data_IF_475627608340
#
_entry.id   IF_475627608340
#
_cell.length_a   1.000
_cell.length_b   1.000
_cell.length_c   1.000
_cell.angle_alpha   90.00
_cell.angle_beta   90.00
_cell.angle_gamma   90.00
#
_symmetry.space_group_name_H-M   'P 1'
#
loop_
_entity.id
_entity.type
_entity.pdbx_description
1 polymer ?
#
# COMPACT_ATOMS: atom_id res chain seq x y z
N UNK A 1 -18.66 -59.16 12.99
CA UNK A 1 -17.15 -58.46 13.06
C UNK A 1 -16.78 -57.37 12.04
N UNK A 2 -17.08 -57.89 10.47
CA UNK A 2 -17.22 -56.78 9.82
C UNK A 2 -17.65 -55.43 9.99
N UNK A 3 -18.86 -56.00 9.99
CA UNK A 3 -19.87 -54.63 9.90
C UNK A 3 -19.14 -53.64 10.95
N UNK A 4 -19.03 -54.17 12.32
CA UNK A 4 -18.49 -53.02 13.32
C UNK A 4 -17.12 -52.07 12.96
N UNK A 5 -16.24 -52.86 12.54
CA UNK A 5 -15.35 -52.50 12.22
C UNK A 5 -15.40 -51.26 11.18
N UNK A 6 -16.11 -51.21 10.20
CA UNK A 6 -16.72 -50.35 8.96
C UNK A 6 -17.57 -48.72 9.37
N UNK A 7 -18.61 -49.27 10.34
CA UNK A 7 -19.01 -48.46 11.04
C UNK A 7 -18.27 -47.39 11.76
N UNK A 8 -16.99 -48.15 12.55
CA UNK A 8 -16.24 -47.06 13.48
C UNK A 8 -14.76 -46.15 12.90
N UNK A 9 -14.94 -47.02 11.21
CA UNK A 9 -13.84 -46.34 10.55
C UNK A 9 -14.56 -44.99 9.77
N UNK A 10 -16.03 -45.31 9.33
CA UNK A 10 -16.81 -43.95 8.89
C UNK A 10 -17.20 -43.37 9.74
N UNK A 11 -17.28 -43.05 11.15
CA UNK A 11 -17.18 -42.55 11.91
C UNK A 11 -15.86 -41.83 12.45
N UNK A 12 -14.74 -42.70 12.29
CA UNK A 12 -13.58 -41.56 12.61
C UNK A 12 -13.71 -40.68 10.94
N UNK A 13 -13.50 -41.10 10.19
CA UNK A 13 -13.40 -40.08 8.60
C UNK A 13 -14.52 -38.84 8.72
N UNK A 14 -15.96 -39.11 9.37
CA UNK A 14 -17.01 -38.32 9.60
C UNK A 14 -15.91 -37.04 10.69
N UNK A 15 -15.89 -37.39 11.90
CA UNK A 15 -15.01 -36.88 13.05
C UNK A 15 -13.81 -36.02 12.02
N UNK A 16 -12.84 -36.09 11.29
CA UNK A 16 -11.56 -35.95 10.75
C UNK A 16 -12.19 -34.44 10.07
N UNK A 17 -13.61 -34.61 9.03
CA UNK A 17 -13.73 -33.40 8.30
C UNK A 17 -14.16 -32.36 8.56
N UNK A 18 -15.08 -32.32 9.88
CA UNK A 18 -15.60 -31.40 10.94
C UNK A 18 -14.45 -30.86 11.80
N UNK A 19 -13.05 -31.17 12.28
CA UNK A 19 -12.52 -30.52 12.80
C UNK A 19 -11.08 -29.87 11.82
N UNK A 20 -11.16 -29.62 10.74
CA UNK A 20 -10.09 -28.39 10.20
C UNK A 20 -10.49 -26.68 10.24
N UNK A 21 -10.47 -26.16 11.63
CA UNK A 21 -10.67 -24.99 12.02
C UNK A 21 -9.51 -24.18 11.50
N UNK A 22 -9.51 -24.09 10.56
CA UNK A 22 -8.06 -23.17 9.61
C UNK A 22 -8.24 -22.14 10.37
N UNK A 23 -7.11 -21.80 11.50
CA UNK A 23 -6.52 -21.14 12.60
C UNK A 23 -6.61 -19.77 11.73
N UNK A 24 -7.06 -18.51 11.82
CA UNK A 24 -6.80 -17.45 10.82
C UNK A 24 -5.29 -16.97 11.35
N UNK A 25 -4.40 -16.85 10.80
CA UNK A 25 -2.97 -16.30 11.24
C UNK A 25 -3.46 -14.73 12.10
N UNK A 26 -2.89 -14.56 13.12
CA UNK A 26 -3.00 -13.47 13.92
C UNK A 26 -1.36 -12.71 13.80
N UNK A 27 -1.75 -11.83 12.62
CA UNK A 27 -0.54 -10.82 12.35
C UNK A 27 -0.54 -9.87 13.33
N UNK A 28 0.62 -10.13 14.09
CA UNK A 28 1.40 -8.92 14.63
C UNK A 28 1.38 -7.66 14.27
N UNK A 29 0.63 -6.89 14.84
CA UNK A 29 1.08 -5.08 14.59
C UNK A 29 2.41 -5.07 14.67
N UNK A 30 3.73 -4.46 14.29
CA UNK A 30 5.04 -4.16 14.39
C UNK A 30 5.50 -3.39 13.01
N UNK A 31 6.47 -2.75 13.59
CA UNK A 31 7.50 -2.34 12.07
C UNK A 31 7.58 -2.78 11.06
N UNK A 32 7.14 -3.69 10.75
CA UNK A 32 7.39 -5.07 9.36
C UNK A 32 8.41 -4.25 8.98
N UNK A 33 9.67 -5.25 9.54
CA UNK A 33 11.20 -5.05 8.62
C UNK A 33 11.55 -5.74 7.93
N UNK A 34 10.51 -6.56 7.34
CA UNK A 34 10.73 -6.77 5.56
C UNK A 34 10.13 -6.24 4.60
N UNK A 35 9.28 -5.11 5.52
CA UNK A 35 8.61 -3.88 4.54
C UNK A 35 9.69 -3.16 3.42
N UNK A 36 9.54 -3.29 2.24
CA UNK A 36 10.27 -2.38 1.46
C UNK A 36 9.22 -0.99 1.81
N UNK A 37 10.24 -0.19 2.26
CA UNK A 37 10.05 1.33 2.28
C UNK A 37 10.27 2.59 2.16
N UNK A 38 10.84 2.50 0.94
CA UNK A 38 12.26 3.64 0.54
C UNK A 38 11.52 4.41 0.44
N UNK A 39 11.90 6.14 1.51
CA UNK A 39 11.38 6.98 0.98
C UNK A 39 11.57 8.04 0.13
N UNK A 40 13.18 7.60 -0.71
CA UNK A 40 13.94 8.24 -1.80
C UNK A 40 14.52 9.60 -1.46
N UNK A 41 14.86 10.04 -0.15
CA UNK A 41 15.49 11.04 -0.02
C UNK A 41 16.50 11.32 -0.19
N UNK A 42 16.90 12.60 -1.05
CA UNK A 42 17.53 13.30 -1.42
C UNK A 42 18.70 12.19 -2.96
N UNK A 43 17.64 11.58 -3.28
CA UNK A 43 18.23 11.09 -4.69
C UNK A 43 16.62 10.97 -5.56
N UNK A 44 15.54 11.05 -5.49
CA UNK A 44 14.03 11.84 -6.35
C UNK A 44 14.27 11.96 -7.83
N UNK A 45 15.48 13.10 -7.88
CA UNK A 45 16.32 13.44 -9.08
C UNK A 45 16.54 12.75 -10.16
N UNK A 46 17.65 11.82 -9.37
CA UNK A 46 17.91 10.80 -9.94
C UNK A 46 17.07 9.33 -10.35
N UNK A 47 16.17 8.86 -9.58
CA UNK A 47 15.36 7.87 -10.10
C UNK A 47 14.61 8.30 -11.01
N UNK A 48 13.95 9.64 -11.23
CA UNK A 48 13.46 9.89 -12.04
C UNK A 48 13.64 10.05 -13.59
N UNK A 49 15.32 9.93 -13.39
CA UNK A 49 15.94 9.48 -14.86
C UNK A 49 16.02 7.97 -15.32
N UNK A 50 15.78 7.44 -14.06
CA UNK A 50 15.62 5.95 -14.53
C UNK A 50 14.63 5.05 -14.34
N UNK A 51 13.71 5.90 -13.69
CA UNK A 51 12.34 5.29 -13.76
C UNK A 51 11.36 4.61 -14.86
N UNK A 52 11.60 5.91 -16.25
CA UNK A 52 10.70 5.47 -16.86
C UNK A 52 11.29 4.15 -17.67
N UNK A 53 12.21 3.93 -17.61
CA UNK A 53 13.56 2.83 -18.82
C UNK A 53 12.79 1.44 -17.48
N UNK A 54 13.19 1.26 -16.28
CA UNK A 54 12.58 0.52 -15.39
C UNK A 54 11.15 -0.02 -15.72
N UNK A 55 10.45 1.48 -15.49
CA UNK A 55 8.64 1.07 -15.48
C UNK A 55 8.28 -0.04 -17.36
N UNK A 56 8.96 0.84 -18.23
CA UNK A 56 9.02 -0.28 -19.76
C UNK A 56 9.35 -1.61 -19.10
N UNK A 57 10.48 -1.61 -18.60
CA UNK A 57 11.26 -3.24 -18.19
C UNK A 57 9.62 -3.98 -17.15
N UNK A 58 9.12 -3.39 -16.21
CA UNK A 58 8.63 -4.16 -15.37
C UNK A 58 6.94 -4.46 -16.28
N UNK A 59 6.72 -3.54 -17.30
CA UNK A 59 5.56 -3.92 -17.83
C UNK A 59 5.81 -5.31 -18.63
N UNK A 60 6.80 -5.23 -19.61
CA UNK A 60 7.01 -6.00 -20.26
C UNK A 60 7.02 -7.54 -19.69
N UNK A 61 7.32 -7.34 -18.55
CA UNK A 61 7.59 -8.89 -17.96
C UNK A 61 6.40 -9.38 -16.75
N UNK A 62 5.58 -8.05 -16.70
CA UNK A 62 4.39 -7.99 -16.31
C UNK A 62 2.87 -7.75 -16.81
N UNK A 63 2.12 -8.85 -17.54
CA UNK A 63 1.11 -8.67 -18.16
C UNK A 63 -0.07 -7.46 -17.13
N UNK A 64 -0.48 -7.68 -16.28
CA UNK A 64 -1.69 -6.83 -15.09
C UNK A 64 -1.03 -5.66 -15.25
N UNK A 65 0.52 -5.73 -14.90
CA UNK A 65 0.82 -3.68 -14.75
C UNK A 65 0.72 -3.22 -15.99
N UNK A 66 1.12 -3.69 -17.15
CA UNK A 66 1.26 -3.74 -18.81
C UNK A 66 -0.54 -2.59 -18.51
N UNK A 67 -1.33 -4.05 -18.80
CA UNK A 67 -2.93 -3.25 -19.21
C UNK A 67 -3.33 -2.41 -17.99
N UNK A 68 -3.19 -2.29 -16.73
CA UNK A 68 -3.70 -1.43 -15.69
C UNK A 68 -2.82 0.01 -16.23
N UNK A 69 -1.65 0.01 -16.21
CA UNK A 69 -0.93 1.46 -16.66
C UNK A 69 -1.46 1.95 -17.53
N UNK A 70 -1.83 1.14 -19.28
CA UNK A 70 -1.97 1.85 -20.27
C UNK A 70 -3.83 2.09 -20.28
N UNK A 71 -4.18 1.16 -19.65
CA UNK A 71 -5.83 1.78 -19.03
C UNK A 71 -5.95 3.36 -18.28
N UNK A 72 -4.76 2.96 -17.54
CA UNK A 72 -4.41 4.52 -16.43
C UNK A 72 -4.20 5.51 -17.49
N UNK A 73 -3.53 5.11 -18.19
CA UNK A 73 -2.95 6.42 -19.04
C UNK A 73 -3.84 7.51 -19.83
N UNK A 74 -5.10 6.25 -20.15
CA UNK A 74 -6.01 7.23 -21.25
C UNK A 74 -7.16 8.10 -19.94
N UNK A 75 -7.07 7.20 -18.97
CA UNK A 75 -8.00 7.76 -18.31
C UNK A 75 -7.47 9.18 -17.64
N UNK A 76 -6.12 9.65 -17.58
CA UNK A 76 -5.22 10.09 -16.92
C UNK A 76 -5.15 11.40 -17.80
N UNK A 77 -5.33 10.95 -18.99
CA UNK A 77 -5.49 12.19 -20.20
C UNK A 77 -6.47 13.02 -20.38
N UNK A 78 -8.12 12.36 -19.78
CA UNK A 78 -8.83 13.29 -19.53
C UNK A 78 -9.53 14.06 -18.56
N UNK A 79 -8.59 13.24 -17.68
CA UNK A 79 -8.79 14.13 -16.14
C UNK A 79 -7.74 15.10 -15.61
N UNK A 80 -6.59 14.93 -16.00
CA UNK A 80 -5.85 15.80 -15.91
C UNK A 80 -6.01 17.57 -16.35
N UNK A 81 -7.05 17.48 -17.41
CA UNK A 81 -7.43 19.30 -18.54
C UNK A 81 -7.90 19.66 -16.86
N UNK A 82 -8.84 19.33 -16.09
CA UNK A 82 -9.22 19.92 -14.77
C UNK A 82 -8.61 20.05 -13.80
N UNK A 83 -7.62 19.47 -13.48
CA UNK A 83 -6.46 19.65 -12.07
C UNK A 83 -5.30 20.55 -12.09
N UNK A 84 -5.24 21.35 -10.90
CA UNK A 84 -4.16 22.20 -10.73
C UNK A 84 -3.32 21.23 -9.86
N UNK A 85 -2.30 20.83 -10.50
CA UNK A 85 -0.93 19.99 -10.00
C UNK A 85 0.30 20.75 -9.44
N UNK A 86 0.49 20.07 -8.22
CA UNK A 86 2.12 20.77 -7.83
C UNK A 86 2.80 20.70 -8.86
N UNK A 87 3.88 21.42 -8.52
CA UNK A 87 5.24 21.73 -9.36
C UNK A 87 5.83 20.54 -9.17
N UNK A 88 6.99 20.09 -10.28
CA UNK A 88 7.40 18.92 -10.11
C UNK A 88 6.10 17.54 -10.36
N UNK A 89 5.05 17.94 -10.56
CA UNK A 89 4.01 16.68 -10.42
C UNK A 89 3.90 16.20 -12.27
N UNK A 90 4.43 14.73 -12.46
CA UNK A 90 4.71 14.66 -13.62
C UNK A 90 3.69 13.53 -13.95
N UNK A 91 3.00 13.26 -15.31
CA UNK A 91 1.61 12.45 -15.53
C UNK A 91 2.06 11.24 -15.25
N UNK A 92 3.37 10.35 -15.19
CA UNK A 92 3.28 8.93 -14.52
C UNK A 92 3.16 9.19 -13.06
N UNK A 93 2.91 10.11 -12.40
CA UNK A 93 2.69 10.08 -10.42
C UNK A 93 1.42 9.74 -10.75
N UNK A 94 0.02 10.70 -11.34
CA UNK A 94 -1.14 10.91 -11.95
C UNK A 94 -1.85 9.17 -11.86
N UNK A 95 -1.01 8.68 -12.99
CA UNK A 95 -1.06 7.46 -13.31
C UNK A 95 -0.78 6.19 -12.56
N UNK A 96 0.15 6.03 -11.56
CA UNK A 96 0.34 5.54 -10.36
C UNK A 96 -0.54 5.06 -9.43
N UNK A 97 -1.21 6.58 -9.30
CA UNK A 97 -2.05 6.84 -8.40
C UNK A 97 -3.34 6.19 -8.41
N UNK A 98 -3.93 6.10 -9.73
CA UNK A 98 -4.92 5.49 -10.42
C UNK A 98 -4.61 4.03 -10.52
N UNK A 99 -3.62 3.51 -11.25
CA UNK A 99 -3.39 1.98 -10.89
C UNK A 99 -3.29 1.65 -9.67
N UNK A 100 -2.65 2.14 -8.61
CA UNK A 100 -3.17 1.60 -7.33
C UNK A 100 -3.98 1.14 -6.77
N UNK A 101 -4.79 2.65 -7.24
CA UNK A 101 -6.54 2.54 -6.69
C UNK A 101 -7.90 2.05 -7.23
N UNK A 102 -6.95 1.15 -8.59
CA UNK A 102 -8.16 0.51 -9.44
C UNK A 102 -8.10 -0.62 -8.75
N UNK A 103 -10.08 -0.76 -8.20
CA UNK A 103 -10.44 -1.98 -8.15
C UNK A 103 -11.26 -3.15 -8.66
N UNK A 104 -10.83 -2.96 -10.19
CA UNK A 104 -11.12 -3.83 -11.09
C UNK A 104 -10.24 -4.66 -11.45
N UNK A 105 -8.98 -4.58 -10.91
CA UNK A 105 -7.95 -5.53 -10.97
C UNK A 105 -7.04 -6.18 -9.96
N UNK A 106 -6.35 -7.07 -9.87
CA UNK A 106 -5.42 -7.18 -8.29
C UNK A 106 -4.16 -7.13 -8.13
N UNK A 107 -3.68 -5.66 -8.80
CA UNK A 107 -2.47 -5.52 -9.33
C UNK A 107 -1.93 -4.14 -7.78
N UNK A 108 -2.83 -3.76 -7.28
CA UNK A 108 -3.10 -3.63 -5.40
C UNK A 108 -2.68 -4.36 -4.87
N UNK A 109 -2.91 -5.36 -4.57
CA UNK A 109 -2.68 -6.37 -4.15
C UNK A 109 -0.92 -7.30 -4.32
N UNK A 110 -1.08 -7.48 -5.72
CA UNK A 110 0.30 -8.09 -6.04
C UNK A 110 1.63 -6.57 -5.25
N UNK A 111 1.37 -5.99 -5.74
CA UNK A 111 2.24 -4.48 -5.24
C UNK A 111 2.46 -4.88 -3.59
N UNK A 112 1.07 -4.35 -3.27
CA UNK A 112 1.28 -4.76 -1.24
C UNK A 112 1.94 -6.19 -0.60
N UNK A 113 1.75 -7.33 -1.65
CA UNK A 113 2.23 -8.16 -1.18
C UNK A 113 4.01 -8.38 -1.74
N UNK A 114 4.46 -7.71 -2.50
CA UNK A 114 5.21 -7.41 -2.72
C UNK A 114 6.46 -6.48 -1.84
N UNK A 115 5.81 -5.41 -1.65
CA UNK A 115 6.28 -4.64 -0.43
C UNK A 115 6.20 -5.08 0.56
N UNK A 116 5.49 -6.00 1.10
CA UNK A 116 5.81 -6.45 2.61
C UNK A 116 6.80 -7.47 2.52
N UNK A 117 7.07 -8.04 1.71
CA UNK A 117 8.10 -9.18 1.44
C UNK A 117 9.41 -8.79 0.96
N UNK A 118 9.30 -7.72 -0.23
CA UNK A 118 10.76 -7.25 -1.08
C UNK A 118 11.43 -6.45 0.16
N UNK A 119 11.65 -6.36 1.08
CA UNK A 119 12.45 -5.53 1.92
C UNK A 119 13.50 -6.28 3.19
N UNK A 120 13.50 -7.68 2.71
CA UNK A 120 14.57 -8.62 3.37
C UNK A 120 16.14 -7.90 3.10
N UNK A 121 16.29 -7.84 2.18
CA UNK A 121 17.59 -7.49 1.87
C UNK A 121 17.89 -6.14 0.35
N UNK A 122 19.36 -5.59 0.69
CA UNK A 122 18.83 -4.98 -0.78
C UNK A 122 19.15 -6.07 -1.98
N UNK A 123 20.06 -6.92 -1.72
CA UNK A 123 19.95 -8.03 -2.75
C UNK A 123 19.05 -8.86 -2.98
N UNK A 124 18.04 -8.65 -2.15
CA UNK A 124 16.45 -9.56 -2.42
C UNK A 124 15.81 -8.99 -3.22
N UNK A 125 15.72 -7.01 -2.80
CA UNK A 125 15.16 -6.26 -2.95
C UNK A 125 15.45 -6.45 -5.03
N UNK A 126 16.88 -6.22 -5.33
CA UNK A 126 17.32 -6.12 -6.38
C UNK A 126 16.28 -7.29 -7.47
N UNK A 127 17.03 -8.21 -7.16
CA UNK A 127 16.57 -9.66 -7.69
C UNK A 127 15.20 -10.09 -7.83
N UNK A 128 14.12 -9.79 -6.57
CA UNK A 128 12.92 -10.26 -6.56
C UNK A 128 11.29 -9.04 -6.80
N UNK A 129 12.21 -7.90 -6.35
CA UNK A 129 10.78 -7.17 -6.05
C UNK A 129 10.86 -6.30 -7.77
N UNK A 130 9.23 -6.61 -8.32
CA UNK A 130 9.25 -6.36 -9.81
C UNK A 130 8.65 -5.32 -9.65
N UNK A 131 8.71 -3.85 -8.92
CA UNK A 131 7.74 -3.22 -8.78
C UNK A 131 8.61 -1.86 -8.41
N UNK A 132 9.52 -1.39 -9.27
CA UNK A 132 10.59 -0.45 -8.59
C UNK A 132 9.78 0.51 -8.97
N UNK A 133 10.24 0.97 -10.39
CA UNK A 133 9.60 1.87 -11.20
C UNK A 133 7.95 2.44 -10.45
N UNK A 134 7.06 1.59 -10.63
CA UNK A 134 5.88 1.67 -10.22
C UNK A 134 5.49 2.21 -8.56
N UNK A 135 6.84 1.38 -7.51
CA UNK A 135 6.58 1.92 -6.21
C UNK A 135 7.43 3.18 -6.23
N UNK A 136 8.39 4.07 -7.00
CA UNK A 136 9.34 5.25 -6.94
C UNK A 136 7.83 6.00 -7.49
N UNK A 137 6.80 5.79 -8.70
CA UNK A 137 6.07 7.11 -9.00
C UNK A 137 5.15 7.00 -8.01
N UNK A 138 4.72 5.80 -7.69
CA UNK A 138 3.33 6.09 -6.09
C UNK A 138 4.11 6.79 -5.06
N UNK A 139 5.12 6.55 -4.38
CA UNK A 139 5.89 6.95 -3.27
C UNK A 139 6.18 8.86 -3.78
N UNK A 140 6.48 8.68 -5.01
CA UNK A 140 6.63 10.38 -5.14
C UNK A 140 5.99 11.11 -5.61
N UNK A 141 4.58 10.91 -6.04
CA UNK A 141 3.41 11.16 -6.31
C UNK A 141 2.79 11.52 -4.58
N UNK A 142 2.68 10.80 -3.97
CA UNK A 142 2.39 11.24 -2.56
C UNK A 142 2.99 12.18 -1.70
N UNK A 143 4.72 12.40 -2.23
CA UNK A 143 5.00 13.33 -1.36
C UNK A 143 4.68 14.67 -2.00
N UNK A 144 5.08 15.15 -3.39
CA UNK A 144 4.47 15.58 -4.14
C UNK A 144 3.24 16.32 -3.80
N UNK A 145 1.91 15.63 -3.82
CA UNK A 145 0.46 16.08 -3.59
C UNK A 145 0.28 16.41 -1.56
N UNK A 146 1.35 15.87 -0.98
CA UNK A 146 1.86 16.27 0.42
C UNK A 146 1.87 17.84 1.03
N UNK A 147 2.27 18.34 0.08
CA UNK A 147 2.99 20.08 0.61
C UNK A 147 3.17 20.34 2.16
N UNK A 148 3.28 21.33 2.07
CA UNK A 148 4.44 21.75 3.08
C UNK A 148 3.97 22.65 4.83
N UNK A 149 2.44 22.37 4.46
CA UNK A 149 1.96 22.58 5.47
C UNK A 149 0.85 20.95 6.75
N UNK A 150 1.35 20.91 7.17
CA UNK A 150 0.75 19.63 7.98
C UNK A 150 -0.74 19.81 8.77
N UNK A 151 -0.80 18.44 9.24
CA UNK A 151 -2.12 18.49 9.93
C UNK A 151 -2.31 19.28 11.16
N UNK A 152 -3.09 20.23 11.21
CA UNK A 152 -3.30 21.24 12.30
C UNK A 152 -4.67 20.71 12.45
N UNK A 153 -4.76 20.09 14.40
CA UNK A 153 -5.75 20.06 14.37
C UNK A 153 -6.58 21.00 15.06
N UNK A 154 -7.92 21.64 14.31
CA UNK A 154 -8.73 22.41 14.94
C UNK A 154 -9.45 21.34 15.74
N UNK A 155 -10.02 22.06 17.01
CA UNK A 155 -10.82 21.27 17.42
C UNK A 155 -12.33 20.66 16.89
N UNK A 156 -11.88 19.46 16.42
CA UNK A 156 -13.08 18.84 15.81
C UNK A 156 -12.00 17.14 15.21
N UNK A 157 -12.35 16.14 15.48
CA UNK A 157 -12.27 15.08 15.12
C UNK A 157 -12.23 14.63 13.37
N UNK A 158 -11.09 14.77 12.59
CA UNK A 158 -11.04 14.27 11.70
C UNK A 158 -11.80 13.16 10.61
N UNK A 159 -13.07 12.98 10.60
CA UNK A 159 -13.87 12.07 10.76
C UNK A 159 -13.53 11.79 9.29
N UNK A 160 -13.05 10.91 8.30
CA UNK A 160 -13.01 10.59 7.04
C UNK A 160 -14.47 10.06 6.49
N UNK A 161 -15.33 10.75 6.23
CA UNK A 161 -16.65 10.83 5.79
C UNK A 161 -16.27 9.98 4.35
N UNK A 162 -16.37 9.05 3.26
CA UNK A 162 -16.35 8.53 2.53
C UNK A 162 -15.94 8.89 1.01
N UNK A 163 -14.46 9.23 1.39
CA UNK A 163 -13.08 8.79 0.55
C UNK A 163 -11.97 8.06 1.02
N UNK A 164 -11.40 7.44 0.08
CA UNK A 164 -10.24 6.67 -0.13
C UNK A 164 -8.84 7.62 0.50
N UNK A 165 -8.27 6.71 0.74
CA UNK A 165 -6.80 7.58 1.87
C UNK A 165 -5.91 6.28 1.18
N UNK A 166 -4.34 7.59 0.98
CA UNK A 166 -3.46 6.61 0.67
C UNK A 166 -2.57 6.89 1.89
N UNK A 167 -1.86 5.36 2.50
CA UNK A 167 -1.07 5.52 3.62
C UNK A 167 0.46 5.30 3.24
N UNK A 168 1.39 5.76 3.10
CA UNK A 168 2.86 5.16 2.75
C UNK A 168 3.14 4.18 4.13
N UNK A 169 4.02 3.13 3.64
CA UNK A 169 4.55 2.33 4.38
C UNK A 169 5.47 2.58 5.42
N UNK A 170 6.20 4.20 5.00
CA UNK A 170 7.14 4.35 6.32
C UNK A 170 6.18 5.23 6.74
N UNK A 171 4.87 5.49 7.34
CA UNK A 171 4.20 6.41 8.43
C UNK A 171 3.93 5.50 9.49
N UNK A 172 4.50 5.91 10.60
CA UNK A 172 4.81 5.80 12.04
C UNK A 172 3.55 5.88 12.76
N UNK A 173 2.91 4.89 13.04
CA UNK A 173 1.84 5.43 14.02
C UNK A 173 1.70 4.63 15.46
N UNK A 174 1.30 5.26 16.43
CA UNK A 174 0.90 5.31 17.78
C UNK A 174 0.07 4.23 18.26
N UNK A 175 -0.67 3.34 18.55
CA UNK A 175 -1.41 2.43 19.37
C UNK A 175 -1.82 3.51 20.22
N UNK A 176 -3.03 3.97 20.35
CA UNK A 176 -3.48 4.62 21.16
C UNK A 176 -4.61 4.07 22.55
N UNK A 177 -5.31 2.93 21.82
CA UNK A 177 -6.56 2.25 22.38
C UNK A 177 -6.09 0.40 21.16
N UNK A 178 -6.32 -0.27 22.32
CA UNK A 178 -6.41 -2.07 22.03
C UNK A 178 -8.23 -2.14 22.71
N UNK A 179 -8.53 -2.30 21.64
CA UNK A 179 -10.16 -3.31 22.62
C UNK A 179 -10.46 -4.65 21.68
N UNK A 180 -11.02 -5.75 22.71
CA UNK A 180 -11.80 -6.70 21.85
C UNK A 180 -13.30 -6.97 22.06
N UNK A 181 -13.97 -7.06 21.28
CA UNK A 181 -15.31 -7.32 20.78
C UNK A 181 -15.69 -8.91 20.87
N UNK A 182 -15.87 -9.39 21.28
CA UNK A 182 -16.04 -10.78 20.74
C UNK A 182 -14.63 -11.53 20.25
N UNK A 183 -15.02 -11.42 18.88
CA UNK A 183 -14.02 -11.90 17.63
C UNK A 183 -13.38 -10.70 17.08
N UNK A 184 -13.93 -9.46 17.06
CA UNK A 184 -13.32 -8.23 16.60
C UNK A 184 -12.08 -7.58 17.14
N UNK A 185 -10.82 -7.20 16.90
CA UNK A 185 -10.30 -6.28 17.62
C UNK A 185 -10.04 -5.06 17.08
N UNK A 186 -10.36 -4.39 17.87
CA UNK A 186 -10.39 -2.71 17.62
C UNK A 186 -9.26 -1.86 17.70
N UNK A 187 -8.66 -1.51 17.27
CA UNK A 187 -7.17 -0.93 17.34
C UNK A 187 -7.40 1.03 16.78
N UNK A 188 -7.07 1.81 17.75
CA UNK A 188 -7.15 3.16 17.75
C UNK A 188 -5.57 3.30 17.45
N UNK A 189 -5.09 3.86 16.35
CA UNK A 189 -3.89 4.56 15.35
C UNK A 189 -3.84 5.97 15.82
N UNK A 190 -3.05 6.46 16.11
CA UNK A 190 -2.50 8.07 15.81
C UNK A 190 -1.15 7.99 15.27
N UNK A 191 -1.33 9.19 14.46
CA UNK A 191 -0.51 9.25 13.46
C UNK A 191 0.94 9.94 14.31
N UNK A 192 1.84 9.35 14.53
CA UNK A 192 3.20 10.04 15.07
C UNK A 192 3.73 11.60 14.38
N UNK A 193 3.47 11.69 13.28
CA UNK A 193 3.56 13.11 12.67
C UNK A 193 5.05 13.11 12.14
N UNK A 194 5.92 11.31 12.03
CA UNK A 194 7.15 10.98 11.49
C UNK A 194 6.96 10.15 10.79
N UNK A 195 7.77 10.14 9.93
CA UNK A 195 7.87 8.78 9.04
C UNK A 195 9.75 8.02 9.13
N UNK A 196 9.26 6.86 8.96
CA UNK A 196 10.10 5.75 9.52
C UNK A 196 10.74 4.68 8.63
N UNK A 197 12.08 5.27 7.67
CA UNK A 197 12.18 4.14 6.44
C UNK A 197 13.44 3.19 6.93
N UNK A 198 13.63 2.09 6.61
CA UNK A 198 14.29 0.90 6.55
C UNK A 198 15.84 1.19 5.23
N UNK A 199 14.90 1.58 4.09
CA UNK A 199 15.24 1.65 2.80
C UNK A 199 15.82 3.31 2.23
N UNK A 200 16.87 3.46 1.74
CA UNK A 200 16.93 4.71 0.86
C UNK A 200 17.80 4.72 0.07
N UNK A 201 17.31 4.83 -1.20
CA UNK A 201 17.35 4.98 -2.46
C UNK A 201 18.30 3.15 -2.86
N UNK A 202 17.40 2.56 -2.70
CA UNK A 202 17.65 0.64 -2.55
C UNK A 202 18.37 0.55 -3.87
N UNK A 203 17.93 1.36 -5.02
CA UNK A 203 17.76 1.09 -6.54
C UNK A 203 19.40 0.98 -6.92
N UNK A 204 19.78 2.59 -6.26
CA UNK A 204 20.92 3.62 -6.47
C UNK A 204 22.52 3.27 -5.40
N UNK A 205 21.62 2.41 -4.89
CA UNK A 205 23.37 1.52 -4.33
C UNK A 205 22.92 1.53 -2.56
N UNK A 206 21.51 2.27 -1.98
CA UNK A 206 21.22 2.19 -0.90
C UNK A 206 21.50 1.16 0.02
N UNK A 207 21.76 0.55 0.62
CA UNK A 207 21.87 -0.57 1.43
C UNK A 207 20.73 -0.73 2.82
N UNK A 208 19.75 -1.84 2.92
CA UNK A 208 19.01 -1.32 4.13
C UNK A 208 19.46 -1.07 5.50
N UNK A 209 19.11 -0.70 6.27
CA UNK A 209 19.64 0.01 7.78
C UNK A 209 18.79 -1.45 8.62
N UNK A 210 19.89 -1.36 9.69
CA UNK A 210 19.46 -1.93 10.40
C UNK A 210 18.40 -1.84 11.75
N UNK A 211 17.74 -0.42 11.63
CA UNK A 211 16.71 -0.04 12.26
C UNK A 211 16.43 1.26 11.54
N UNK A 212 15.15 1.32 11.41
CA UNK A 212 14.01 2.04 10.63
C UNK A 212 14.98 3.83 10.72
N UNK A 213 15.15 5.18 9.85
CA UNK A 213 15.54 6.07 9.99
C UNK A 213 14.56 6.75 9.80
N UNK A 214 14.52 7.82 10.78
CA UNK A 214 13.14 9.18 10.66
C UNK A 214 13.68 9.83 9.79
N UNK A 215 12.89 10.50 8.79
CA UNK A 215 12.94 11.62 8.14
C UNK A 215 13.27 12.57 8.99
N UNK A 216 14.20 13.51 8.89
CA UNK A 216 14.46 14.97 9.32
C UNK A 216 12.95 16.18 9.35
N UNK A 217 12.36 16.59 10.65
CA UNK A 217 11.30 17.31 10.96
C UNK A 217 11.75 18.76 9.92
N UNK A 218 11.23 17.65 9.03
CA UNK A 218 10.57 19.03 7.38
C UNK A 218 10.19 18.13 6.36
N UNK A 219 10.95 16.85 6.01
CA UNK A 219 11.00 16.23 4.84
C UNK A 219 9.17 15.19 4.77
N UNK A 220 8.85 15.09 5.85
CA UNK A 220 7.55 14.38 5.34
C UNK A 220 6.20 14.66 6.40
N UNK A 221 5.59 16.25 6.53
CA UNK A 221 4.08 16.28 7.22
C UNK A 221 3.29 15.71 6.13
N UNK A 222 2.58 14.94 7.22
CA UNK A 222 1.41 14.13 6.35
C UNK A 222 0.30 15.40 5.87
N UNK A 223 -0.15 15.64 5.30
CA UNK A 223 -1.42 16.70 4.68
C UNK A 223 -1.85 16.44 3.13
N UNK A 224 -2.50 15.24 3.11
CA UNK A 224 -3.07 14.90 1.43
C UNK A 224 -4.09 16.48 1.86
N UNK A 225 -3.65 17.32 0.56
CA UNK A 225 -4.30 18.05 -0.77
C UNK A 225 -5.44 17.16 -0.62
N UNK A 226 -6.69 17.09 0.39
CA UNK A 226 -8.21 16.94 0.33
C UNK A 226 -9.16 16.72 -0.81
N UNK A 227 -8.40 18.00 -1.42
CA UNK A 227 -9.26 18.02 -2.71
C UNK A 227 -8.55 17.35 -3.95
N UNK A 228 -7.21 17.60 -3.92
CA UNK A 228 -6.83 16.86 -5.20
C UNK A 228 -6.64 15.54 -5.42
N UNK A 229 -5.95 14.94 -3.64
CA UNK A 229 -5.68 13.25 -4.12
C UNK A 229 -7.13 12.55 -4.31
N UNK A 230 -8.59 13.58 -3.84
CA UNK A 230 -9.53 12.88 -3.72
C UNK A 230 -10.21 13.62 -5.07
N UNK A 231 -9.68 13.90 -5.81
CA UNK A 231 -10.36 13.92 -7.57
C UNK A 231 -9.40 13.48 -7.99
N UNK A 232 -8.41 12.69 -7.68
CA UNK A 232 -7.62 11.74 -8.60
C UNK A 232 -7.93 10.01 -7.92
N UNK A 233 -8.71 10.34 -6.73
CA UNK A 233 -9.62 9.19 -6.63
C UNK A 233 -10.59 8.92 -6.59
N UNK A 234 -11.68 10.04 -7.20
CA UNK A 234 -13.00 9.91 -7.57
C UNK A 234 -13.10 9.53 -8.92
N UNK A 235 -13.45 8.19 -8.70
CA UNK A 235 -13.91 7.22 -10.11
C UNK A 235 -14.87 8.17 -10.45
N UNK A 236 -15.47 8.28 -11.78
CA UNK A 236 -17.21 8.36 -12.57
C UNK A 236 -17.82 7.52 -12.46
N UNK A 237 -17.34 6.33 -12.57
CA UNK A 237 -18.16 5.37 -12.59
C UNK A 237 -19.01 5.07 -10.87
N UNK A 238 -18.78 5.67 -10.09
CA UNK A 238 -19.18 5.12 -8.48
C UNK A 238 -20.30 6.55 -7.73
N UNK A 239 -21.50 5.83 -7.64
CA UNK A 239 -22.55 6.20 -7.04
C UNK A 239 -22.47 6.94 -5.24
N UNK A 240 -22.87 8.03 -5.20
CA UNK A 240 -22.52 8.45 -3.80
C UNK A 240 -22.94 7.70 -2.34
N UNK A 241 -22.95 5.97 -2.84
CA UNK A 241 -22.92 5.62 -2.01
C UNK A 241 -22.13 3.68 -1.63
N UNK A 242 -21.07 4.20 -1.03
CA UNK A 242 -19.98 3.30 -0.81
C UNK A 242 -19.11 3.54 0.50
N UNK A 243 -19.06 2.16 1.25
CA UNK A 243 -18.35 2.17 2.68
C UNK A 243 -16.86 2.34 2.40
N UNK A 244 -16.19 3.13 2.95
CA UNK A 244 -14.70 4.03 3.18
C UNK A 244 -13.57 2.05 2.50
N UNK A 245 -13.11 2.46 1.41
CA UNK A 245 -11.80 1.35 1.71
C UNK A 245 -10.78 1.78 1.80
N UNK A 246 -10.17 1.44 3.03
CA UNK A 246 -9.07 2.11 3.43
C UNK A 246 -7.42 1.25 2.72
N UNK A 247 -7.10 1.31 1.32
CA UNK A 247 -6.38 0.58 0.92
C UNK A 247 -4.81 0.70 1.20
N UNK A 248 -4.38 0.91 2.66
CA UNK A 248 -3.34 0.40 3.10
C UNK A 248 -1.95 -0.29 2.65
N UNK A 249 -1.46 0.11 2.23
CA UNK A 249 0.21 -0.89 1.78
C UNK A 249 0.43 -1.79 2.87
N UNK A 250 0.40 -1.66 3.89
CA UNK A 250 0.86 -2.46 5.24
C UNK A 250 -0.16 -3.08 6.07
N UNK A 251 -1.42 -2.90 6.11
CA UNK A 251 -2.21 -3.06 6.78
C UNK A 251 -3.71 -4.16 6.45
N UNK A 252 -3.40 -4.76 5.18
CA UNK A 252 -4.71 -6.10 5.16
C UNK A 252 -4.33 -7.28 4.93
N UNK A 253 -5.52 -7.99 5.77
CA UNK A 253 -5.16 -9.60 5.68
C UNK A 253 -5.13 -10.02 4.46
N UNK A 254 -4.93 -11.91 4.51
CA UNK A 254 -4.80 -12.01 3.22
C UNK A 254 -6.18 -12.44 2.63
N UNK A 255 -6.41 -12.66 1.34
CA UNK A 255 -7.73 -12.92 1.02
C UNK A 255 -8.26 -14.17 1.67
N UNK A 256 -9.59 -14.76 1.19
CA UNK A 256 -10.09 -15.52 1.37
C UNK A 256 -9.27 -16.29 0.32
N UNK A 257 -9.54 -18.20 0.37
CA UNK A 257 -9.38 -18.84 -0.54
C UNK A 257 -9.92 -18.65 -1.41
N UNK A 258 -10.42 -18.34 -2.42
CA UNK A 258 -11.44 -19.21 -3.57
C UNK A 258 -12.09 -20.38 -3.54
#
# INVERSE_FOLDING_TARGET
MMLAALLLTLSCLGLHTLWQAQAVPILPLGLAPDTFDDAYVGCAEEMEEKAAALLKEEMARHALLRESWEAAQEAWEQKQRGLTLPPGFRPQHGIAVMVYTNSSNTLYWELNQALRTGGGSREFYMRHFPFKALHFYLTRALQLLQGSKGCTRGPGQVVFRGREVLIPPHEVFLVTRFSQDGARSLVTLWSYNKTCSNFNCAYLGGEKRRGCVSAPAGAARLTLQQGLLSALLDNPARGPRGVPVLKSWALESPMPAT
#
